data_IF_832600699658
#
_entry.id   IF_832600699658
#
_cell.length_a   1.000
_cell.length_b   1.000
_cell.length_c   1.000
_cell.angle_alpha   90.00
_cell.angle_beta   90.00
_cell.angle_gamma   90.00
#
_symmetry.space_group_name_H-M   'P 1'
#
loop_
_entity.id
_entity.type
_entity.pdbx_description
1 polymer ?
#
# COMPACT_ATOMS: atom_id res chain seq x y z
N UNK A 1 11.47 -10.34 4.03
CA UNK A 1 10.67 -11.26 4.59
C UNK A 1 9.78 -10.25 5.44
N UNK A 2 10.22 -8.45 5.82
CA UNK A 2 9.48 -7.80 6.30
C UNK A 2 8.29 -7.19 5.10
N UNK A 3 8.98 -6.86 3.60
CA UNK A 3 8.27 -6.57 2.80
C UNK A 3 6.72 -7.58 1.98
N UNK A 4 7.13 -8.54 2.57
CA UNK A 4 5.66 -9.78 2.00
C UNK A 4 5.27 -9.47 3.25
N UNK A 5 4.82 -9.93 4.77
CA UNK A 5 3.79 -9.44 5.48
C UNK A 5 3.33 -7.86 5.27
N UNK A 6 4.39 -6.43 4.61
CA UNK A 6 3.50 -5.70 4.67
C UNK A 6 2.89 -5.53 3.53
N UNK A 7 3.08 -5.95 2.11
CA UNK A 7 2.20 -6.36 1.09
C UNK A 7 1.04 -7.18 1.73
N UNK A 8 0.74 -7.88 2.01
CA UNK A 8 -0.39 -9.18 2.30
C UNK A 8 -1.07 -8.29 3.02
N UNK A 9 -0.68 -7.22 4.15
CA UNK A 9 -1.90 -6.69 5.15
C UNK A 9 -2.30 -5.48 4.69
N UNK A 10 -1.20 -4.84 3.29
CA UNK A 10 -1.85 -3.83 2.60
C UNK A 10 -3.31 -4.34 1.39
N UNK A 11 -3.18 -5.59 1.13
CA UNK A 11 -3.82 -5.81 0.15
C UNK A 11 -4.79 -6.47 0.88
N UNK A 12 -5.17 -6.79 2.51
CA UNK A 12 -5.75 -7.53 2.92
C UNK A 12 -6.32 -6.16 3.58
N UNK A 13 -6.22 -5.14 3.76
CA UNK A 13 -7.09 -4.06 3.96
C UNK A 13 -8.09 -3.28 2.93
N UNK A 14 -7.11 -3.29 1.87
CA UNK A 14 -7.91 -2.58 0.54
C UNK A 14 -8.64 -3.41 0.35
N UNK A 15 -8.45 -4.80 0.36
CA UNK A 15 -9.64 -5.96 0.27
C UNK A 15 -10.95 -4.94 1.56
N UNK A 16 -10.59 -5.16 2.51
CA UNK A 16 -11.66 -4.56 3.31
C UNK A 16 -12.78 -3.79 3.15
N UNK A 17 -11.98 -2.93 2.36
CA UNK A 17 -12.20 -1.81 2.17
C UNK A 17 -13.38 -1.74 1.11
N UNK A 18 -12.86 -2.77 -0.02
CA UNK A 18 -13.30 -3.19 -1.15
C UNK A 18 -15.39 -3.66 -0.59
N UNK A 19 -14.80 -4.57 0.14
CA UNK A 19 -16.34 -5.68 0.78
C UNK A 19 -16.94 -4.80 1.64
N UNK A 20 -16.68 -3.45 2.39
CA UNK A 20 -17.43 -2.64 2.95
C UNK A 20 -18.11 -1.64 2.15
N UNK A 21 -17.39 -1.07 0.83
CA UNK A 21 -18.06 -0.35 0.47
C UNK A 21 -19.24 -1.50 -1.09
N UNK A 22 -19.24 -3.01 -0.76
CA UNK A 22 -20.15 -3.08 -1.80
C UNK A 22 -19.80 -3.55 -3.02
N UNK A 23 -18.16 -3.26 -2.72
CA UNK A 23 -17.58 -3.31 -4.57
C UNK A 23 -17.06 -4.49 -4.89
N UNK A 24 -17.16 -4.77 -6.11
CA UNK A 24 -16.62 -6.16 -6.94
C UNK A 24 -15.27 -5.92 -6.69
N UNK A 25 -14.70 -4.97 -7.11
CA UNK A 25 -13.16 -5.05 -7.03
C UNK A 25 -12.25 -3.40 -6.72
N UNK A 26 -11.43 -3.59 -6.32
CA UNK A 26 -10.56 -2.61 -6.27
C UNK A 26 -10.07 -1.86 -7.48
N UNK A 27 -10.12 -0.45 -8.19
CA UNK A 27 -9.69 0.09 -9.15
C UNK A 27 -7.73 -0.04 -8.87
N UNK A 28 -7.87 1.12 -7.72
CA UNK A 28 -6.57 1.74 -7.33
C UNK A 28 -6.06 1.53 -6.04
N UNK A 29 -4.93 1.80 -5.30
CA UNK A 29 -4.82 2.17 -4.35
C UNK A 29 -3.08 2.85 -4.05
N UNK A 30 -3.09 3.83 -3.10
CA UNK A 30 -1.94 5.02 -3.03
C UNK A 30 -1.36 4.37 -1.95
N UNK A 31 -0.46 3.90 -1.62
CA UNK A 31 1.21 3.61 -0.87
C UNK A 31 1.64 4.83 -0.03
N UNK A 32 1.69 4.86 1.16
CA UNK A 32 2.95 6.08 0.99
C UNK A 32 4.00 5.25 2.00
N UNK A 33 5.21 5.32 1.92
CA UNK A 33 6.55 4.85 2.09
C UNK A 33 7.22 6.05 2.87
N UNK A 34 7.50 5.41 4.37
CA UNK A 34 7.96 6.64 4.94
C UNK A 34 9.86 6.56 4.33
N UNK A 35 10.28 7.88 4.39
CA UNK A 35 11.69 7.73 4.03
C UNK A 35 12.57 6.95 4.50
N UNK A 36 12.70 6.15 5.99
CA UNK A 36 13.28 5.72 6.11
C UNK A 36 12.87 3.85 6.66
N UNK A 37 11.76 3.76 5.89
CA UNK A 37 11.56 2.59 6.20
C UNK A 37 11.96 0.85 5.39
N UNK A 38 13.41 1.81 5.00
CA UNK A 38 13.84 0.59 3.86
C UNK A 38 13.35 0.04 2.76
N UNK A 39 12.34 0.25 2.50
CA UNK A 39 11.21 -0.46 2.06
C UNK A 39 11.50 0.04 0.23
N UNK A 40 11.95 -0.66 -0.49
CA UNK A 40 12.00 -0.24 -2.41
C UNK A 40 10.43 -0.42 -2.73
N UNK A 41 10.22 0.56 -3.14
CA UNK A 41 8.94 0.75 -4.04
C UNK A 41 8.45 -0.57 -4.96
N UNK A 42 9.26 -0.76 -5.92
CA UNK A 42 9.53 -1.46 -7.03
C UNK A 42 9.26 -3.05 -6.43
N UNK A 43 10.24 -3.45 -5.64
CA UNK A 43 9.92 -4.15 -4.85
C UNK A 43 8.56 -4.99 -4.05
N UNK A 44 8.02 -3.96 -3.49
CA UNK A 44 6.68 -3.86 -2.62
C UNK A 44 5.48 -3.82 -3.67
N UNK A 45 5.77 -3.22 -4.79
CA UNK A 45 4.95 -2.98 -6.01
C UNK A 45 4.43 -4.76 -6.14
N UNK A 46 5.64 -5.74 -6.64
CA UNK A 46 5.73 -7.14 -7.11
C UNK A 46 5.16 -8.06 -5.92
N UNK A 47 5.23 -8.15 -4.35
CA UNK A 47 4.71 -8.64 -3.48
C UNK A 47 3.35 -8.01 -3.40
N UNK A 48 2.82 -6.79 -3.57
CA UNK A 48 1.09 -6.44 -4.04
C UNK A 48 0.61 -7.70 -4.75
N UNK A 49 1.12 -7.51 -5.79
CA UNK A 49 1.21 -8.09 -7.10
C UNK A 49 0.75 -9.69 -7.10
N UNK A 50 1.68 -10.30 -6.24
CA UNK A 50 1.53 -11.52 -5.57
C UNK A 50 0.48 -12.01 -5.23
N UNK A 51 0.55 -11.32 -4.18
CA UNK A 51 -0.58 -11.31 -3.03
C UNK A 51 -1.84 -11.14 -3.52
N UNK A 52 -2.02 -9.94 -4.35
CA UNK A 52 -3.44 -9.55 -5.21
C UNK A 52 -3.80 -10.76 -5.77
N UNK A 53 -3.38 -11.65 -6.23
CA UNK A 53 -4.30 -13.25 -6.72
C UNK A 53 -4.96 -13.77 -6.13
N UNK A 54 -6.00 -13.79 -7.26
CA UNK A 54 -7.51 -14.10 -6.37
C UNK A 54 -8.22 -13.90 -5.84
N UNK A 55 -8.08 -12.33 -5.41
CA UNK A 55 -8.47 -11.39 -4.42
C UNK A 55 -9.44 -10.12 -4.81
N UNK A 56 -10.41 -9.57 -4.93
CA UNK A 56 -11.16 -8.18 -4.98
C UNK A 56 -9.74 -7.23 -5.31
N UNK A 57 -8.79 -7.32 -5.13
CA UNK A 57 -7.53 -6.29 -5.42
C UNK A 57 -6.65 -6.78 -6.91
N UNK A 58 -7.06 -7.76 -7.11
CA UNK A 58 -6.09 -8.51 -8.46
C UNK A 58 -6.20 -7.52 -9.54
N UNK A 59 -5.28 -6.68 -9.77
CA UNK A 59 -5.19 -5.87 -11.14
C UNK A 59 -5.67 -4.38 -10.95
N UNK A 60 -5.66 -4.30 -9.27
CA UNK A 60 -5.38 -2.86 -9.02
C UNK A 60 -4.20 -1.96 -9.01
N UNK A 61 -4.50 -0.41 -9.98
CA UNK A 61 -3.01 0.00 -9.85
C UNK A 61 -2.76 0.38 -8.63
N UNK A 62 -1.55 0.74 -8.69
CA UNK A 62 -0.82 0.81 -7.21
C UNK A 62 0.15 1.97 -7.70
N UNK A 63 0.18 3.01 -6.70
CA UNK A 63 0.70 4.40 -6.74
C UNK A 63 1.65 4.44 -5.47
N UNK A 64 2.69 4.64 -5.49
CA UNK A 64 3.51 4.76 -4.56
C UNK A 64 4.23 6.32 -4.04
N UNK A 65 3.91 7.46 -2.56
CA UNK A 65 4.14 8.51 -2.37
C UNK A 65 5.17 8.05 -1.73
N UNK A 66 6.83 8.93 -2.07
CA UNK A 66 7.80 9.11 -0.98
C UNK A 66 7.54 10.67 -0.08
N UNK A 67 7.68 9.92 1.25
CA UNK A 67 8.14 10.66 2.15
C UNK A 67 9.10 11.92 1.97
N UNK A 68 9.31 12.90 1.89
CA UNK A 68 10.72 13.69 1.93
C UNK A 68 11.42 13.74 3.18
N UNK A 69 12.40 13.33 3.02
CA UNK A 69 14.16 12.50 4.05
C UNK A 69 13.87 13.50 4.93
N UNK A 70 13.82 12.13 6.85
CA UNK A 70 13.52 12.98 7.66
C UNK A 70 14.78 14.22 8.08
N UNK A 71 14.66 15.18 8.48
CA UNK A 71 14.59 16.50 8.65
C UNK A 71 15.06 16.24 10.70
N UNK A 72 15.58 16.64 10.76
CA UNK A 72 15.81 17.10 12.69
C UNK A 72 14.94 18.39 12.55
N UNK A 73 15.05 19.47 12.08
CA UNK A 73 14.04 20.78 12.31
C UNK A 73 12.55 20.62 11.60
N UNK A 74 12.20 19.00 10.81
CA UNK A 74 11.00 18.77 10.75
C UNK A 74 10.71 17.27 10.78
N UNK A 75 11.23 16.55 12.33
CA UNK A 75 10.95 15.41 12.58
C UNK A 75 9.18 14.82 12.19
N UNK A 76 9.45 13.82 11.12
CA UNK A 76 8.01 13.06 10.90
C UNK A 76 7.92 11.66 11.21
N UNK A 77 7.01 11.33 12.38
CA UNK A 77 6.73 10.56 12.86
C UNK A 77 6.45 9.33 12.53
N UNK A 78 6.13 9.32 10.80
CA UNK A 78 6.42 7.89 10.16
C UNK A 78 7.26 7.39 9.13
N UNK A 79 8.06 8.17 9.55
CA UNK A 79 9.24 8.18 8.39
C UNK A 79 10.13 6.69 8.73
N UNK A 80 9.42 5.44 9.45
CA UNK A 80 9.37 4.34 8.98
C UNK A 80 8.53 3.45 8.50
N UNK A 81 7.07 4.18 8.76
CA UNK A 81 5.75 3.24 8.15
C UNK A 81 5.77 3.26 6.53
N UNK A 82 4.85 2.25 6.42
CA UNK A 82 4.63 2.01 5.07
C UNK A 82 2.50 1.98 5.45
N UNK A 83 2.00 3.11 4.48
CA UNK A 83 0.64 3.41 5.64
C UNK A 83 0.03 3.42 3.79
N UNK A 84 -1.61 2.32 3.92
CA UNK A 84 -2.21 2.71 3.08
C UNK A 84 -3.06 3.90 2.91
N UNK A 85 -2.99 5.11 2.09
CA UNK A 85 -3.62 6.46 2.37
C UNK A 85 -4.62 6.53 1.28
N UNK A 86 -5.36 5.70 0.06
CA UNK A 86 -6.20 5.59 -0.51
C UNK A 86 -6.77 4.32 -1.21
N UNK A 87 -8.31 4.14 -1.30
CA UNK A 87 -8.58 2.81 -2.04
C UNK A 87 -9.78 3.58 -2.79
N UNK A 88 -9.37 3.11 -4.21
CA UNK A 88 -10.57 3.48 -5.26
C UNK A 88 -10.84 2.20 -5.37
N UNK A 89 -12.53 2.02 -5.34
CA UNK A 89 -13.20 0.92 -5.75
C UNK A 89 -13.98 0.79 -6.85
N UNK A 90 -14.74 0.10 -7.41
CA UNK A 90 -15.19 0.03 -9.09
C UNK A 90 -16.78 -0.66 -8.32
N UNK A 91 -17.23 0.21 -8.98
CA UNK A 91 -18.93 -0.59 -8.86
C UNK A 91 -19.17 -1.55 -10.19
#
# INVERSE_FOLDING_TARGET
MHENHTASDLVRAAGVVAVQEGAPHVLSMIVRIGSLSHIDPESLRHQIEWHAKGTVVEGAEVEFEQVEPFSVKHPNRHAFDVTLVSVNVGS
#
